data_IF_961216333426
#
_entry.id   IF_961216333426
#
_cell.length_a   1.000
_cell.length_b   1.000
_cell.length_c   1.000
_cell.angle_alpha   90.00
_cell.angle_beta   90.00
_cell.angle_gamma   90.00
#
_symmetry.space_group_name_H-M   'P 1'
#
loop_
_entity.id
_entity.type
_entity.pdbx_description
1 polymer ?
#
# COMPACT_ATOMS: atom_id res chain seq x y z
N UNK A 1 -2.62 10.97 14.04
CA UNK A 1 -2.04 12.55 14.01
C UNK A 1 -3.27 13.72 13.22
N UNK A 2 -2.86 14.59 13.93
CA UNK A 2 -4.04 15.53 13.60
C UNK A 2 -4.11 15.46 12.01
N UNK A 3 -5.67 15.87 12.40
CA UNK A 3 -6.27 15.98 10.70
C UNK A 3 -5.92 16.80 9.58
N UNK A 4 -5.91 18.03 9.67
CA UNK A 4 -4.63 19.13 8.81
C UNK A 4 -3.39 18.49 8.92
N UNK A 5 -3.20 17.99 9.56
CA UNK A 5 -1.21 17.05 9.12
C UNK A 5 -1.44 16.27 8.11
N UNK A 6 -2.88 15.32 8.08
CA UNK A 6 -3.06 14.12 7.71
C UNK A 6 -3.29 14.66 6.30
N UNK A 7 -3.96 15.93 6.25
CA UNK A 7 -4.63 16.29 4.53
C UNK A 7 -3.34 17.02 3.91
N UNK A 8 -2.59 18.08 4.56
CA UNK A 8 -1.35 18.39 4.47
C UNK A 8 -0.30 17.54 3.78
N UNK A 9 -0.25 16.13 4.22
CA UNK A 9 0.85 15.12 4.03
C UNK A 9 0.28 14.65 3.16
N UNK A 10 -1.47 14.29 2.74
CA UNK A 10 -1.99 13.49 1.49
C UNK A 10 -1.64 14.44 0.48
N UNK A 11 -1.89 15.70 -0.08
CA UNK A 11 -1.50 16.92 -1.12
C UNK A 11 0.19 16.88 -1.14
N UNK A 12 0.92 16.19 0.02
CA UNK A 12 2.06 16.23 -0.72
C UNK A 12 2.62 14.85 -1.55
N UNK A 13 1.93 13.60 -1.30
CA UNK A 13 1.69 12.33 -1.68
C UNK A 13 1.19 12.63 -2.83
N UNK A 14 0.51 13.32 -3.27
CA UNK A 14 -0.30 13.79 -4.79
C UNK A 14 0.28 13.72 -6.06
N UNK A 15 1.23 15.18 -4.67
CA UNK A 15 2.03 15.88 -5.95
C UNK A 15 3.39 15.14 -6.52
N UNK A 16 3.85 13.68 -5.38
CA UNK A 16 4.86 13.35 -5.26
C UNK A 16 4.47 12.02 -6.54
N UNK A 17 3.05 11.86 -6.55
CA UNK A 17 2.39 10.45 -7.56
C UNK A 17 2.93 9.38 -6.59
N UNK A 18 2.46 9.42 -5.32
CA UNK A 18 2.83 8.25 -4.43
C UNK A 18 1.20 8.17 -3.39
N UNK A 19 0.97 7.42 -2.70
CA UNK A 19 -0.37 7.47 -1.75
C UNK A 19 0.61 7.83 -0.49
N UNK A 20 -0.29 7.72 0.39
CA UNK A 20 0.36 8.29 1.75
C UNK A 20 0.89 6.45 2.64
N UNK A 21 0.03 5.60 2.25
CA UNK A 21 0.12 4.89 3.12
C UNK A 21 1.85 4.06 2.30
N UNK A 22 1.87 3.65 1.33
CA UNK A 22 3.40 3.49 0.47
C UNK A 22 4.43 4.67 1.43
N UNK A 23 4.43 6.04 1.27
CA UNK A 23 5.23 6.49 1.52
C UNK A 23 5.29 6.41 2.85
N UNK A 24 4.98 6.35 3.48
CA UNK A 24 4.80 6.24 5.10
C UNK A 24 5.46 4.85 5.44
N UNK A 25 4.93 3.37 4.40
CA UNK A 25 5.62 2.27 4.30
C UNK A 25 7.66 2.57 4.44
N UNK A 26 7.36 3.22 3.20
CA UNK A 26 9.13 3.47 2.86
C UNK A 26 9.71 4.40 3.57
N UNK A 27 9.09 5.39 4.99
CA UNK A 27 9.58 6.37 5.72
C UNK A 27 10.23 5.12 6.67
N UNK A 28 9.17 4.52 7.56
CA UNK A 28 9.13 3.44 8.01
C UNK A 28 10.57 2.15 7.53
N UNK A 29 10.71 2.16 6.77
CA UNK A 29 11.70 1.02 6.37
C UNK A 29 12.99 1.87 6.34
N UNK A 30 13.09 2.73 5.79
CA UNK A 30 14.29 3.41 5.93
C UNK A 30 14.79 3.65 7.47
N UNK A 31 14.25 4.55 8.28
CA UNK A 31 14.06 4.59 9.86
C UNK A 31 14.60 2.76 10.42
N UNK A 32 13.81 1.88 10.05
CA UNK A 32 14.10 1.03 10.49
C UNK A 32 15.67 0.36 10.06
N UNK A 33 16.29 0.15 9.04
CA UNK A 33 17.46 0.44 8.39
C UNK A 33 17.93 0.78 8.40
N UNK A 34 18.09 2.30 9.21
CA UNK A 34 18.92 3.44 9.62
C UNK A 34 19.52 3.08 11.34
N UNK A 35 19.00 2.84 11.61
CA UNK A 35 18.98 2.90 13.43
C UNK A 35 18.01 1.61 14.06
N UNK A 36 17.92 0.50 12.99
CA UNK A 36 17.05 -0.19 13.98
C UNK A 36 18.37 -1.65 14.53
N UNK A 37 17.96 -2.07 15.32
CA UNK A 37 18.80 -2.92 16.06
C UNK A 37 17.99 -4.52 15.31
N UNK A 38 19.09 -5.56 16.25
CA UNK A 38 18.66 -6.97 15.59
C UNK A 38 17.04 -7.54 15.37
N UNK A 39 16.61 -7.00 16.51
CA UNK A 39 15.03 -7.34 16.43
C UNK A 39 14.08 -6.85 15.43
N UNK A 40 14.47 -5.12 15.31
CA UNK A 40 13.73 -4.55 14.43
C UNK A 40 13.93 -4.88 13.35
N UNK A 41 15.09 -5.28 12.68
CA UNK A 41 15.55 -5.51 11.47
C UNK A 41 14.93 -7.41 11.30
N UNK A 42 14.73 -8.20 11.99
CA UNK A 42 13.48 -8.63 12.09
C UNK A 42 12.08 -9.07 11.84
N UNK A 43 11.80 -7.75 12.43
CA UNK A 43 10.73 -7.64 12.25
C UNK A 43 10.26 -6.85 11.22
N UNK A 44 10.78 -6.32 10.74
CA UNK A 44 11.15 -5.58 9.22
C UNK A 44 10.73 -6.74 7.94
N UNK A 45 11.72 -7.86 8.38
CA UNK A 45 11.68 -9.09 7.45
C UNK A 45 10.10 -9.44 7.50
N UNK A 46 9.96 -9.63 8.29
CA UNK A 46 8.80 -10.49 8.91
C UNK A 46 7.20 -9.73 8.17
N UNK A 47 7.58 -8.49 8.47
CA UNK A 47 6.64 -7.25 7.98
C UNK A 47 6.63 -7.53 6.42
N UNK A 48 7.70 -7.63 5.44
CA UNK A 48 7.77 -7.58 4.01
C UNK A 48 7.17 -9.01 3.93
N UNK A 49 7.45 -9.94 4.16
CA UNK A 49 7.43 -11.11 3.76
C UNK A 49 5.52 -11.32 3.80
N UNK A 50 4.89 -11.09 4.64
CA UNK A 50 3.54 -10.81 4.90
C UNK A 50 3.09 -10.01 3.84
N UNK A 51 3.73 -8.75 3.77
CA UNK A 51 3.21 -7.69 2.63
C UNK A 51 2.97 -8.44 1.12
N UNK A 52 4.07 -8.85 1.23
CA UNK A 52 4.58 -9.93 -0.34
C UNK A 52 3.48 -10.78 -0.49
N UNK A 53 3.02 -11.87 0.23
CA UNK A 53 1.84 -12.56 0.50
C UNK A 53 0.46 -12.30 0.02
N UNK A 54 0.14 -11.26 1.01
CA UNK A 54 -1.47 -10.28 0.73
C UNK A 54 -1.19 -9.93 -0.93
N UNK A 55 0.20 -9.39 -1.21
CA UNK A 55 -0.09 -8.63 -2.76
C UNK A 55 0.01 -10.30 -3.59
N UNK A 56 0.36 -11.28 -3.27
CA UNK A 56 -0.09 -12.55 -3.91
C UNK A 56 -0.88 -12.85 -3.83
N UNK A 57 -1.53 -12.82 -3.03
CA UNK A 57 -3.03 -13.10 -2.65
C UNK A 57 -3.90 -12.52 -3.30
N UNK A 58 -3.87 -10.86 -3.63
CA UNK A 58 -5.08 -10.16 -4.15
C UNK A 58 -4.22 -10.21 -5.75
N UNK A 59 -2.83 -10.72 -6.16
CA UNK A 59 -2.54 -10.52 -7.49
C UNK A 59 -3.60 -11.69 -7.91
N UNK A 60 -4.47 -12.49 -7.52
CA UNK A 60 -4.88 -13.49 -8.16
C UNK A 60 -6.47 -13.61 -8.78
N UNK A 61 -6.82 -11.84 -8.63
CA UNK A 61 -8.43 -11.75 -9.31
C UNK A 61 -8.07 -11.88 -10.94
N UNK A 62 -8.91 -13.03 -11.68
CA UNK A 62 -9.11 -12.52 -12.94
C UNK A 62 -9.81 -11.50 -13.23
N UNK A 63 -9.31 -10.17 -14.26
CA UNK A 63 -10.65 -9.10 -14.28
C UNK A 63 -11.59 -9.79 -15.17
N UNK A 64 -12.81 -9.52 -14.58
CA UNK A 64 -13.76 -10.27 -14.97
C UNK A 64 -14.12 -9.14 -16.30
N UNK A 65 -13.73 -9.17 -17.16
CA UNK A 65 -14.46 -8.55 -18.63
C UNK A 65 -15.43 -8.17 -18.48
N UNK A 66 -16.01 -7.20 -18.12
CA UNK A 66 -17.52 -6.52 -18.75
C UNK A 66 -17.94 -6.73 -20.00
N UNK A 67 -19.11 -7.61 -19.96
CA UNK A 67 -19.70 -7.46 -21.58
C UNK A 67 -20.62 -8.51 -21.64
N UNK A 68 -22.04 -8.71 -21.42
CA UNK A 68 -22.96 -7.99 -21.98
C UNK A 68 -24.55 -8.01 -21.20
N UNK A 69 -24.64 -7.03 -20.71
CA UNK A 69 -26.07 -6.55 -20.62
C UNK A 69 -26.68 -6.36 -21.74
N UNK A 70 -27.59 -7.99 -22.23
CA UNK A 70 -28.56 -7.74 -23.00
C UNK A 70 -29.64 -6.89 -22.77
N UNK A 71 -30.35 -6.44 -24.09
CA UNK A 71 -31.49 -5.77 -24.16
C UNK A 71 -32.73 -6.73 -23.84
N UNK A 72 -33.78 -5.97 -23.08
CA UNK A 72 -35.37 -6.41 -23.56
C UNK A 72 -35.47 -6.56 -24.25
N UNK A 73 -36.40 -7.19 -24.96
CA UNK A 73 -36.82 -6.89 -25.98
C UNK A 73 -38.05 -8.17 -25.88
N UNK A 74 -39.22 -7.74 -25.73
CA UNK A 74 -40.77 -8.10 -25.92
C UNK A 74 -41.42 -9.54 -25.39
#
# INVERSE_FOLDING_TARGET
MPGPLWDAYGRICERLGTDRTNDLLDHMRARVREHGDEADRAGLAAAEAELAERRARKGGRPKREGTSRAPDSE
#
